data_IF_647076158938
#
_entry.id   IF_647076158938
#
_cell.length_a   1.000
_cell.length_b   1.000
_cell.length_c   1.000
_cell.angle_alpha   90.00
_cell.angle_beta   90.00
_cell.angle_gamma   90.00
#
_symmetry.space_group_name_H-M   'P 1'
#
loop_
_entity.id
_entity.type
_entity.pdbx_description
1 polymer ?
#
# COMPACT_ATOMS: atom_id res chain seq x y z
N UNK A 1 10.35 35.57 -34.62
CA UNK A 1 11.06 35.64 -35.81
C UNK A 1 10.24 34.43 -36.85
N UNK A 2 9.61 33.54 -35.85
CA UNK A 2 8.99 32.44 -37.33
C UNK A 2 7.53 32.70 -37.46
N UNK A 3 6.67 33.44 -36.53
CA UNK A 3 5.80 34.50 -37.05
C UNK A 3 5.67 35.49 -38.13
N UNK A 4 6.33 36.14 -38.48
CA UNK A 4 6.94 36.82 -39.60
C UNK A 4 7.35 35.92 -41.43
N UNK A 5 7.57 34.38 -40.39
CA UNK A 5 8.16 33.59 -41.69
C UNK A 5 6.85 32.76 -42.19
N UNK A 6 5.97 32.60 -41.06
CA UNK A 6 4.78 31.62 -41.68
C UNK A 6 4.07 32.89 -42.32
N UNK A 7 4.07 34.20 -42.47
CA UNK A 7 2.94 35.31 -43.29
C UNK A 7 3.88 35.33 -44.48
N UNK A 8 4.71 35.58 -44.90
CA UNK A 8 5.25 35.84 -46.15
C UNK A 8 5.09 34.32 -46.75
N UNK A 9 5.22 33.29 -46.02
CA UNK A 9 4.80 31.78 -47.23
C UNK A 9 3.59 32.02 -47.48
N UNK A 10 2.64 32.44 -46.55
CA UNK A 10 1.60 32.32 -46.83
C UNK A 10 0.78 33.09 -48.07
N UNK A 11 1.78 34.46 -48.52
CA UNK A 11 1.47 35.25 -48.94
C UNK A 11 1.73 35.22 -50.83
N UNK A 12 2.85 33.95 -50.95
CA UNK A 12 3.79 33.85 -51.82
C UNK A 12 2.77 32.39 -52.47
N UNK A 13 1.95 31.76 -52.12
CA UNK A 13 1.23 31.08 -52.40
C UNK A 13 -0.45 31.01 -52.69
N UNK A 14 -0.59 31.03 -53.70
CA UNK A 14 -2.43 30.97 -54.22
C UNK A 14 -2.51 29.57 -54.35
N UNK A 15 -3.54 29.11 -53.67
CA UNK A 15 -3.85 27.63 -53.31
C UNK A 15 -4.79 27.12 -54.61
N UNK A 16 -4.47 27.56 -55.41
CA UNK A 16 -5.60 26.77 -56.99
C UNK A 16 -5.15 25.60 -57.37
N UNK A 17 -4.22 25.05 -56.91
CA UNK A 17 -4.21 23.47 -57.56
C UNK A 17 -3.18 22.91 -56.54
N UNK A 18 -3.98 21.24 -56.54
CA UNK A 18 -3.49 20.24 -55.71
C UNK A 18 -2.10 20.14 -55.45
N UNK A 19 -1.07 20.61 -56.50
CA UNK A 19 0.40 20.41 -56.32
C UNK A 19 1.09 21.81 -55.36
N UNK A 20 0.43 22.70 -55.26
CA UNK A 20 0.91 23.55 -54.31
C UNK A 20 0.52 23.16 -52.76
N UNK A 21 -0.49 22.50 -52.55
CA UNK A 21 -0.88 22.03 -51.28
C UNK A 21 0.08 20.94 -50.32
N UNK A 22 0.62 20.01 -51.59
CA UNK A 22 1.30 18.71 -51.69
C UNK A 22 2.42 19.39 -51.10
N UNK A 23 3.23 20.35 -51.81
CA UNK A 23 4.68 20.68 -51.43
C UNK A 23 5.02 21.58 -50.23
N UNK A 24 3.72 22.96 -49.53
CA UNK A 24 3.37 22.85 -48.60
C UNK A 24 3.56 22.36 -47.32
N UNK A 25 2.75 20.92 -47.85
CA UNK A 25 2.41 19.93 -46.62
C UNK A 25 4.13 18.90 -46.58
N UNK A 26 4.93 18.92 -47.48
CA UNK A 26 6.32 18.54 -47.31
C UNK A 26 7.47 19.99 -46.94
N UNK A 27 7.23 20.80 -47.38
CA UNK A 27 7.49 21.97 -46.57
C UNK A 27 7.32 21.95 -44.89
N UNK A 28 6.45 22.04 -44.58
CA UNK A 28 5.83 21.99 -43.22
C UNK A 28 6.56 20.70 -42.36
N UNK A 29 6.31 19.63 -43.21
CA UNK A 29 6.50 18.30 -42.47
C UNK A 29 8.24 18.13 -42.54
N UNK A 30 9.16 18.97 -43.11
CA UNK A 30 10.37 18.63 -43.22
C UNK A 30 10.72 20.19 -42.48
N UNK A 31 10.44 21.16 -42.16
CA UNK A 31 10.55 21.88 -40.88
C UNK A 31 10.28 20.88 -39.85
N UNK A 32 9.46 20.41 -39.58
CA UNK A 32 8.80 19.49 -38.35
C UNK A 32 9.74 18.74 -38.09
N UNK A 33 9.97 18.10 -38.91
CA UNK A 33 11.51 17.17 -38.53
C UNK A 33 12.72 17.86 -38.12
N UNK A 34 12.97 19.45 -39.10
CA UNK A 34 14.58 19.69 -38.61
C UNK A 34 14.02 20.60 -37.19
N UNK A 35 12.86 21.07 -36.38
CA UNK A 35 12.73 21.32 -35.36
C UNK A 35 12.31 20.15 -34.27
N UNK A 36 12.46 18.88 -34.59
CA UNK A 36 12.36 17.79 -33.96
C UNK A 36 13.84 17.24 -33.47
N UNK A 37 14.62 17.45 -34.47
CA UNK A 37 16.07 17.12 -34.94
C UNK A 37 17.19 18.24 -34.42
N UNK A 38 16.60 19.56 -34.17
CA UNK A 38 17.45 20.28 -33.46
C UNK A 38 17.88 19.69 -32.39
N UNK A 39 19.22 19.68 -32.44
CA UNK A 39 19.93 19.29 -30.64
C UNK A 39 19.35 20.06 -29.41
N UNK A 40 18.83 19.37 -28.75
CA UNK A 40 18.99 20.29 -27.46
C UNK A 40 20.11 21.53 -27.54
N UNK A 41 19.48 22.55 -27.30
CA UNK A 41 20.31 23.83 -27.08
C UNK A 41 21.82 23.32 -26.08
N UNK A 42 22.75 22.99 -26.00
CA UNK A 42 23.48 22.65 -25.03
C UNK A 42 24.00 23.55 -24.34
N UNK A 43 23.76 24.89 -24.80
CA UNK A 43 24.71 26.73 -24.27
C UNK A 43 23.31 27.35 -22.76
N UNK A 44 22.14 26.68 -22.33
CA UNK A 44 21.69 26.46 -21.46
C UNK A 44 21.98 25.49 -19.90
N UNK A 45 22.92 26.31 -19.05
CA UNK A 45 23.17 25.26 -18.46
C UNK A 45 21.97 25.14 -17.85
N UNK A 46 22.33 23.37 -17.23
CA UNK A 46 20.61 22.74 -16.37
C UNK A 46 20.83 23.39 -15.31
N UNK A 47 19.27 23.91 -14.89
CA UNK A 47 18.75 24.54 -13.66
C UNK A 47 19.55 23.55 -12.85
N UNK A 48 20.20 24.49 -11.58
CA UNK A 48 20.78 23.83 -10.27
C UNK A 48 19.99 22.91 -10.22
N UNK A 49 20.75 21.98 -9.50
CA UNK A 49 19.82 20.88 -8.90
C UNK A 49 19.07 21.73 -7.24
N UNK A 50 17.75 20.81 -7.04
CA UNK A 50 16.84 21.44 -6.32
C UNK A 50 17.57 20.88 -5.06
N UNK A 51 17.44 22.33 -4.27
CA UNK A 51 18.10 22.45 -3.18
C UNK A 51 17.04 22.02 -1.85
N UNK A 52 17.29 20.57 -1.23
CA UNK A 52 16.68 20.08 -0.04
C UNK A 52 15.84 21.63 0.45
N UNK A 53 14.99 21.96 0.86
CA UNK A 53 14.49 22.75 2.02
C UNK A 53 13.97 21.76 2.79
N UNK A 54 14.53 20.93 3.63
CA UNK A 54 14.24 20.50 4.91
C UNK A 54 13.97 21.38 6.23
N UNK A 55 12.34 21.78 6.01
CA UNK A 55 12.12 22.28 7.45
C UNK A 55 11.54 21.06 8.44
N UNK A 56 11.65 21.38 9.75
CA UNK A 56 11.34 20.58 10.48
C UNK A 56 9.63 21.42 11.12
N UNK A 57 8.70 20.09 10.93
CA UNK A 57 6.90 20.42 11.23
C UNK A 57 7.35 20.89 13.10
N UNK A 58 6.30 21.65 13.49
CA UNK A 58 6.55 21.80 14.78
C UNK A 58 5.34 21.97 15.22
N UNK A 59 5.06 20.94 16.17
CA UNK A 59 3.52 20.81 16.48
C UNK A 59 4.21 20.34 18.31
N UNK A 60 3.12 20.81 19.02
CA UNK A 60 2.95 20.52 20.62
C UNK A 60 3.03 19.04 20.61
N UNK A 61 4.17 18.79 21.14
CA UNK A 61 4.14 17.09 21.95
C UNK A 61 3.28 17.00 23.18
N UNK A 62 2.17 16.63 23.37
CA UNK A 62 1.06 16.21 24.51
C UNK A 62 0.75 15.12 24.62
N UNK A 63 0.82 14.93 26.05
CA UNK A 63 0.11 13.54 26.55
C UNK A 63 -0.55 13.50 27.58
N UNK A 64 -1.75 12.45 27.96
CA UNK A 64 -2.64 12.21 28.98
C UNK A 64 -3.43 13.15 29.05
N UNK A 65 -3.45 14.34 30.32
CA UNK A 65 -4.63 15.29 30.65
C UNK A 65 -4.31 16.52 29.68
N UNK A 66 -3.28 16.77 29.52
CA UNK A 66 -2.84 18.36 28.45
C UNK A 66 -3.25 17.74 26.82
N UNK A 67 -3.06 16.54 26.67
CA UNK A 67 -3.48 16.38 25.55
C UNK A 67 -5.00 16.12 25.18
N UNK A 68 -5.75 15.72 26.02
CA UNK A 68 -7.08 15.58 26.52
C UNK A 68 -7.66 16.99 26.45
N UNK A 69 -7.48 18.06 27.25
CA UNK A 69 -7.46 19.10 26.69
C UNK A 69 -7.10 20.10 25.57
N UNK A 70 -6.38 19.98 25.45
CA UNK A 70 -5.74 20.53 23.49
C UNK A 70 -7.05 19.58 22.75
N UNK A 71 -7.39 18.58 22.81
CA UNK A 71 -8.22 18.02 21.76
C UNK A 71 -9.71 18.89 22.06
N UNK A 72 -9.97 18.91 22.76
CA UNK A 72 -10.91 20.03 23.43
C UNK A 72 -11.32 21.10 22.50
N UNK A 73 -10.08 21.61 22.55
CA UNK A 73 -9.68 23.36 22.49
C UNK A 73 -9.71 23.15 21.26
N UNK A 74 -9.58 22.22 20.54
CA UNK A 74 -8.78 22.13 19.21
C UNK A 74 -10.72 22.18 18.58
N UNK A 75 -11.61 21.55 19.08
CA UNK A 75 -12.85 21.33 18.29
C UNK A 75 -13.45 22.45 18.68
N UNK A 76 -13.16 23.39 19.57
CA UNK A 76 -14.37 24.81 19.62
C UNK A 76 -14.40 25.49 18.50
N UNK A 77 -15.34 26.33 18.06
CA UNK A 77 -15.44 26.93 16.96
C UNK A 77 -14.17 27.78 16.60
N UNK A 78 -14.48 28.64 17.52
CA UNK A 78 -13.68 29.73 17.46
C UNK A 78 -11.81 29.94 18.02
N UNK A 79 -11.75 29.37 19.36
CA UNK A 79 -10.32 28.90 19.59
C UNK A 79 -9.68 28.05 19.20
N UNK A 80 -10.35 26.89 18.42
CA UNK A 80 -10.16 25.72 17.59
C UNK A 80 -9.27 26.15 16.40
N UNK A 81 -10.14 26.97 15.47
CA UNK A 81 -10.05 27.68 14.69
C UNK A 81 -9.28 28.45 14.28
N UNK A 82 -8.39 29.33 15.24
CA UNK A 82 -7.62 30.37 15.77
C UNK A 82 -6.32 29.45 16.38
N UNK A 83 -6.26 28.30 17.00
CA UNK A 83 -5.06 26.87 17.12
C UNK A 83 -4.81 26.50 15.66
N UNK A 84 -5.94 25.84 14.92
CA UNK A 84 -5.28 25.16 14.11
C UNK A 84 -5.14 25.81 12.72
N UNK A 85 -5.22 27.49 12.88
CA UNK A 85 -4.65 28.04 11.79
C UNK A 85 -3.23 28.52 11.76
N UNK A 86 -2.89 28.81 13.12
CA UNK A 86 -1.62 28.79 13.25
C UNK A 86 -0.83 27.89 13.71
N UNK A 87 -1.10 26.25 14.00
CA UNK A 87 -0.35 25.36 13.38
C UNK A 87 0.27 25.19 11.91
N UNK A 88 -1.16 25.64 10.94
CA UNK A 88 -0.93 25.43 9.65
C UNK A 88 0.20 26.37 8.92
N UNK A 89 0.17 27.73 9.82
CA UNK A 89 0.97 28.48 9.55
C UNK A 89 2.57 28.25 9.70
N UNK A 90 2.72 27.78 10.97
CA UNK A 90 3.89 27.29 11.63
C UNK A 90 4.73 26.64 10.69
N UNK A 91 3.97 25.57 9.95
CA UNK A 91 4.14 24.81 9.19
C UNK A 91 4.04 24.59 7.83
N UNK A 92 4.18 25.93 7.38
CA UNK A 92 3.95 26.69 5.63
C UNK A 92 2.73 25.72 4.95
N UNK A 93 2.01 25.05 5.52
CA UNK A 93 0.86 24.19 4.61
C UNK A 93 -0.09 25.52 3.92
N UNK A 94 -0.19 26.33 4.86
CA UNK A 94 -0.96 27.93 3.88
C UNK A 94 -0.26 28.38 2.66
N UNK A 95 0.74 28.51 2.52
CA UNK A 95 1.95 28.67 1.90
C UNK A 95 1.97 27.57 0.50
N UNK A 96 1.87 26.33 0.95
CA UNK A 96 1.87 25.02 -0.09
C UNK A 96 0.37 25.34 -0.65
N UNK A 97 -1.09 25.70 -0.59
CA UNK A 97 -2.00 25.75 -0.97
C UNK A 97 -1.87 26.88 -1.41
N UNK A 98 -1.19 28.26 -1.12
CA UNK A 98 -1.15 29.57 -2.57
C UNK A 98 -0.53 28.92 -3.25
N UNK A 99 0.78 28.10 -3.23
CA UNK A 99 1.52 27.79 -4.72
C UNK A 99 0.77 27.06 -5.50
N UNK A 100 -0.04 26.38 -4.87
CA UNK A 100 -0.66 24.82 -5.57
C UNK A 100 -1.97 26.03 -6.14
N UNK A 101 -2.49 27.41 -5.86
CA UNK A 101 -3.38 28.17 -6.71
C UNK A 101 -2.84 28.24 -8.05
N UNK A 102 -1.63 28.77 -7.85
CA UNK A 102 -0.63 29.76 -8.65
C UNK A 102 -0.46 28.74 -10.04
N UNK A 103 -0.45 27.67 -9.58
CA UNK A 103 -0.38 26.41 -11.18
C UNK A 103 -1.85 26.74 -11.78
N UNK A 104 -1.83 27.39 -12.46
CA UNK A 104 -3.03 27.53 -13.51
C UNK A 104 -3.14 26.11 -14.55
N UNK A 105 -1.82 26.32 -14.80
CA UNK A 105 -1.72 25.55 -16.24
C UNK A 105 -1.43 23.85 -15.93
N UNK A 106 -1.69 23.44 -14.56
CA UNK A 106 -1.55 21.86 -14.00
C UNK A 106 -2.91 21.51 -13.93
N UNK A 107 -3.67 20.53 -14.66
CA UNK A 107 -5.02 19.87 -14.44
C UNK A 107 -4.61 18.95 -13.03
N UNK A 108 -5.31 18.92 -11.90
CA UNK A 108 -5.01 18.11 -10.72
C UNK A 108 -5.19 17.07 -11.15
N UNK A 109 -4.24 16.19 -10.70
CA UNK A 109 -4.26 15.01 -10.46
C UNK A 109 -4.92 14.13 -9.53
N UNK A 110 -6.06 13.67 -9.01
CA UNK A 110 -6.41 12.59 -8.36
C UNK A 110 -6.98 11.79 -8.02
N UNK A 111 -5.84 10.97 -9.14
CA UNK A 111 -5.15 9.57 -8.63
C UNK A 111 -4.02 9.18 -9.75
N UNK A 112 -3.32 8.86 -9.27
CA UNK A 112 -1.77 8.21 -10.01
C UNK A 112 -2.31 7.85 -10.89
N UNK A 113 -1.61 8.59 -12.14
CA UNK A 113 -1.70 8.05 -13.77
C UNK A 113 -0.74 7.62 -14.27
N UNK A 114 -0.73 6.29 -13.55
CA UNK A 114 -0.23 5.47 -14.17
C UNK A 114 -0.70 4.22 -14.83
N UNK A 115 -0.69 4.26 -16.39
CA UNK A 115 -1.08 2.78 -16.72
C UNK A 115 0.06 1.85 -16.79
N UNK A 116 0.23 0.99 -16.63
CA UNK A 116 1.00 0.09 -16.62
C UNK A 116 0.78 -0.85 -17.94
N UNK A 117 2.14 -0.60 -18.95
CA UNK A 117 2.25 -1.01 -19.72
C UNK A 117 1.56 -2.64 -20.49
N UNK A 118 1.09 -3.03 -21.61
CA UNK A 118 0.74 -3.88 -21.86
C UNK A 118 1.75 -5.66 -21.60
N UNK A 119 2.77 -5.17 -21.74
CA UNK A 119 4.34 -5.87 -20.90
C UNK A 119 4.31 -6.15 -19.45
N UNK A 120 4.13 -4.76 -18.89
CA UNK A 120 4.11 -4.54 -17.52
C UNK A 120 3.03 -5.87 -16.78
N UNK A 121 1.98 -5.63 -17.78
CA UNK A 121 0.56 -6.06 -17.08
C UNK A 121 0.64 -7.92 -17.54
N UNK A 122 1.26 -8.37 -18.73
CA UNK A 122 1.85 -9.92 -19.25
C UNK A 122 2.61 -10.63 -17.91
N UNK A 123 3.91 -9.67 -17.81
CA UNK A 123 4.84 -9.99 -16.74
C UNK A 123 4.02 -10.36 -15.45
N UNK A 124 3.64 -9.40 -15.04
CA UNK A 124 3.22 -9.50 -13.81
C UNK A 124 1.86 -11.10 -13.97
N UNK A 125 1.24 -10.70 -14.50
CA UNK A 125 0.45 -11.95 -14.81
C UNK A 125 0.91 -13.74 -14.75
N UNK A 126 2.02 -13.27 -15.49
CA UNK A 126 2.89 -14.55 -15.53
C UNK A 126 3.17 -14.93 -14.83
N UNK A 127 4.15 -13.69 -13.53
CA UNK A 127 4.34 -14.22 -11.79
C UNK A 127 3.67 -14.51 -11.20
N UNK A 128 2.36 -14.04 -11.28
CA UNK A 128 0.84 -14.78 -10.41
C UNK A 128 0.64 -15.90 -10.54
N UNK A 129 0.81 -16.41 -11.74
CA UNK A 129 0.60 -17.65 -12.29
C UNK A 129 1.48 -18.72 -11.98
N UNK A 130 2.69 -18.46 -11.78
CA UNK A 130 3.83 -19.14 -11.39
C UNK A 130 4.00 -19.14 -9.85
N UNK A 131 3.28 -18.91 -8.97
CA UNK A 131 3.01 -19.52 -7.79
C UNK A 131 2.72 -20.49 -7.08
N UNK A 132 2.55 -21.39 -8.08
CA UNK A 132 2.24 -23.09 -8.17
C UNK A 132 3.20 -23.57 -6.77
N UNK A 133 2.71 -24.52 -6.04
CA UNK A 133 2.83 -25.44 -4.68
C UNK A 133 4.47 -26.12 -5.47
N UNK A 134 4.09 -26.99 -6.80
CA UNK A 134 5.14 -27.74 -6.94
C UNK A 134 6.51 -26.56 -7.77
N UNK A 135 6.23 -25.47 -8.09
CA UNK A 135 7.24 -24.59 -8.32
C UNK A 135 7.77 -23.67 -7.02
N UNK A 136 7.34 -23.36 -6.46
CA UNK A 136 7.58 -23.14 -5.32
C UNK A 136 8.67 -23.72 -3.93
N UNK A 137 7.88 -25.08 -4.26
CA UNK A 137 8.70 -26.54 -3.60
C UNK A 137 10.18 -26.71 -4.17
N UNK A 138 10.00 -26.06 -5.25
CA UNK A 138 11.47 -26.47 -6.59
C UNK A 138 12.69 -25.13 -6.30
N UNK A 139 12.04 -24.56 -5.81
CA UNK A 139 12.92 -23.03 -5.37
C UNK A 139 13.94 -23.61 -4.54
N UNK A 140 15.25 -22.88 -4.54
CA UNK A 140 16.40 -22.92 -3.26
C UNK A 140 16.31 -21.84 -2.32
N UNK A 141 16.28 -22.05 -1.10
CA UNK A 141 16.66 -21.15 -0.33
C UNK A 141 18.16 -21.27 0.40
N UNK A 142 18.72 -20.12 -0.28
CA UNK A 142 20.32 -20.32 0.22
C UNK A 142 20.31 -19.70 2.13
N UNK A 143 20.77 -20.78 2.46
CA UNK A 143 20.80 -19.98 4.59
C UNK A 143 22.24 -20.49 4.81
N UNK A 144 22.61 -19.37 5.44
CA UNK A 144 24.16 -19.10 5.61
C UNK A 144 23.72 -20.11 7.17
N UNK A 145 24.98 -21.24 7.46
CA UNK A 145 24.83 -22.05 8.52
C UNK A 145 25.61 -21.22 9.80
N UNK A 146 24.09 -21.89 10.69
CA UNK A 146 24.58 -21.15 12.10
C UNK A 146 23.95 -19.47 12.65
N UNK A 147 23.40 -19.33 11.65
CA UNK A 147 22.41 -18.07 11.69
C UNK A 147 21.26 -18.22 12.00
N UNK A 148 20.83 -17.65 12.76
CA UNK A 148 19.37 -17.32 12.77
C UNK A 148 18.56 -16.93 11.51
N UNK A 149 17.17 -17.81 11.42
CA UNK A 149 16.40 -17.53 10.23
C UNK A 149 15.16 -17.87 10.58
N UNK A 150 14.22 -16.99 10.28
CA UNK A 150 12.58 -16.95 10.42
C UNK A 150 12.49 -18.28 9.44
N UNK A 151 11.10 -18.62 9.76
CA UNK A 151 10.71 -19.67 9.05
C UNK A 151 9.93 -19.00 7.88
N UNK A 152 10.08 -19.39 6.77
CA UNK A 152 10.14 -19.06 5.52
C UNK A 152 8.44 -20.00 4.87
N UNK A 153 7.37 -18.76 4.38
CA UNK A 153 6.08 -20.17 3.91
C UNK A 153 6.59 -21.74 2.96
N UNK A 154 7.59 -21.62 2.57
CA UNK A 154 8.41 -22.89 1.49
C UNK A 154 8.74 -23.50 3.13
N UNK A 155 9.07 -23.43 3.99
CA UNK A 155 9.36 -24.03 4.96
C UNK A 155 8.16 -24.38 6.04
N UNK A 156 6.96 -24.02 5.87
CA UNK A 156 5.85 -24.90 5.99
C UNK A 156 5.20 -25.43 5.11
N UNK A 157 5.49 -24.98 4.04
CA UNK A 157 4.97 -26.08 2.86
C UNK A 157 5.77 -27.49 2.71
N UNK A 158 6.89 -27.50 3.14
CA UNK A 158 7.57 -28.15 2.73
C UNK A 158 7.40 -29.43 3.69
N UNK A 159 7.37 -28.80 4.76
CA UNK A 159 7.09 -29.48 6.37
C UNK A 159 5.47 -30.53 6.68
N UNK A 160 5.01 -29.59 5.82
CA UNK A 160 3.70 -30.39 5.38
C UNK A 160 3.28 -31.44 4.58
N UNK A 161 3.96 -31.20 3.53
CA UNK A 161 4.56 -32.11 2.24
C UNK A 161 5.25 -33.25 2.33
N UNK A 162 6.65 -33.37 3.61
CA UNK A 162 7.11 -33.99 4.25
C UNK A 162 6.84 -34.95 5.39
N UNK A 163 5.43 -34.25 5.93
CA UNK A 163 4.75 -35.16 6.74
C UNK A 163 5.49 -34.74 8.54
N UNK A 164 6.78 -33.77 8.28
CA UNK A 164 7.34 -33.54 9.90
C UNK A 164 6.62 -32.79 10.62
N UNK A 165 5.99 -31.95 9.52
CA UNK A 165 4.74 -31.35 10.44
C UNK A 165 3.66 -31.20 10.15
N UNK A 166 1.94 -30.59 10.75
CA UNK A 166 1.12 -30.49 9.92
C UNK A 166 0.67 -28.88 10.12
N UNK A 167 -0.61 -28.89 8.98
CA UNK A 167 -1.05 -27.28 9.66
C UNK A 167 -1.45 -27.11 10.59
N UNK A 168 -2.60 -28.33 11.41
CA UNK A 168 -2.90 -28.46 12.76
C UNK A 168 -2.17 -28.18 13.63
N UNK A 169 -1.00 -28.49 13.91
CA UNK A 169 0.35 -28.59 14.77
C UNK A 169 0.83 -27.15 14.69
N UNK A 170 1.09 -26.37 13.88
CA UNK A 170 1.54 -25.19 13.18
C UNK A 170 0.65 -24.35 14.12
N UNK A 171 -0.43 -24.11 13.32
CA UNK A 171 -1.67 -23.13 13.93
C UNK A 171 -2.09 -23.33 15.26
N UNK A 172 -2.10 -24.53 16.27
CA UNK A 172 -2.07 -24.71 17.35
C UNK A 172 -0.77 -23.44 18.19
N UNK A 173 0.58 -24.14 17.79
CA UNK A 173 1.44 -23.50 18.25
C UNK A 173 0.86 -21.67 17.89
N UNK A 174 0.79 -21.39 17.07
CA UNK A 174 0.74 -19.57 16.46
C UNK A 174 -0.49 -19.23 17.79
N UNK A 175 -1.48 -19.97 17.95
CA UNK A 175 -2.25 -19.41 19.07
C UNK A 175 -1.94 -19.44 20.09
N UNK A 176 -0.97 -20.46 20.56
CA UNK A 176 -0.43 -20.18 22.03
C UNK A 176 0.68 -19.29 22.08
N UNK A 177 1.10 -18.95 20.84
CA UNK A 177 2.25 -17.89 20.74
C UNK A 177 1.73 -16.36 20.93
N UNK A 178 0.51 -16.68 20.44
CA UNK A 178 -0.44 -15.32 20.82
C UNK A 178 -0.48 -14.78 21.77
N UNK A 179 -1.79 -15.85 22.59
CA UNK A 179 -1.79 -15.96 23.90
C UNK A 179 -0.31 -15.57 24.72
N UNK A 180 0.38 -16.44 24.89
CA UNK A 180 1.58 -16.30 25.08
C UNK A 180 2.45 -14.67 25.11
N UNK A 181 2.24 -14.27 24.44
CA UNK A 181 2.50 -12.69 24.17
C UNK A 181 1.68 -11.53 24.38
N UNK A 182 0.63 -12.43 24.93
CA UNK A 182 -0.19 -11.26 25.18
C UNK A 182 -0.55 -10.99 27.20
N UNK A 183 0.44 -12.37 27.40
CA UNK A 183 0.77 -12.64 29.26
C UNK A 183 2.24 -11.81 29.20
N UNK A 184 3.10 -11.66 28.46
CA UNK A 184 4.09 -10.63 28.87
C UNK A 184 4.24 -9.69 29.09
N UNK A 185 5.19 -8.87 29.63
CA UNK A 185 5.07 -7.79 30.64
C UNK A 185 6.44 -6.80 29.89
N UNK A 186 6.18 -6.02 29.11
CA UNK A 186 4.91 -5.65 28.22
C UNK A 186 4.02 -6.65 27.95
N UNK A 187 2.76 -6.03 27.55
CA UNK A 187 2.54 -7.20 26.69
C UNK A 187 2.18 -7.01 24.94
N UNK A 188 2.44 -7.91 24.23
CA UNK A 188 2.89 -7.75 23.25
C UNK A 188 1.70 -6.74 22.19
N UNK A 189 0.80 -7.59 22.44
CA UNK A 189 -1.23 -7.16 21.65
C UNK A 189 -1.47 -7.29 20.15
N UNK A 190 -0.13 -7.69 19.74
CA UNK A 190 -0.29 -7.72 18.13
C UNK A 190 -1.85 -7.92 17.21
N UNK A 191 -2.45 -9.05 18.24
CA UNK A 191 -3.61 -9.37 17.79
C UNK A 191 -4.88 -9.07 18.55
N UNK A 192 -6.30 -8.62 18.11
CA UNK A 192 -7.31 -8.11 18.64
C UNK A 192 -8.59 -8.80 18.31
N UNK A 193 -8.39 -9.32 17.35
CA UNK A 193 -9.62 -10.69 17.65
C UNK A 193 -8.82 -12.04 17.04
N UNK A 194 -9.42 -13.15 17.28
CA UNK A 194 -8.99 -14.56 16.97
C UNK A 194 -10.44 -15.44 17.75
N UNK A 195 -10.94 -16.35 16.67
CA UNK A 195 -11.88 -16.97 16.71
C UNK A 195 -11.26 -18.58 17.27
N UNK A 196 -10.55 -19.08 17.71
CA UNK A 196 -9.83 -20.00 18.36
C UNK A 196 -10.04 -20.84 17.38
N UNK A 197 -11.92 -21.51 17.73
CA UNK A 197 -12.17 -22.79 17.49
C UNK A 197 -12.69 -22.71 15.69
N UNK A 198 -12.71 -21.92 14.92
CA UNK A 198 -12.91 -21.68 13.55
C UNK A 198 -11.19 -22.16 12.64
N UNK A 199 -10.35 -21.08 13.13
CA UNK A 199 -9.30 -21.22 13.07
C UNK A 199 -8.66 -22.83 13.48
N UNK A 200 -8.70 -23.65 14.36
CA UNK A 200 -8.77 -24.82 14.47
C UNK A 200 -9.58 -25.90 13.53
N UNK A 201 -10.93 -25.36 13.15
CA UNK A 201 -11.71 -26.36 12.20
C UNK A 201 -10.45 -25.78 10.62
N UNK A 202 -10.40 -24.53 10.21
CA UNK A 202 -9.68 -24.50 9.15
C UNK A 202 -8.38 -25.18 8.65
N UNK A 203 -7.81 -25.44 9.96
CA UNK A 203 -6.22 -25.96 10.77
C UNK A 203 -6.66 -27.69 10.10
N UNK A 204 -7.50 -28.18 10.79
CA UNK A 204 -7.90 -29.34 10.52
C UNK A 204 -8.26 -29.87 9.23
N UNK A 205 -8.90 -29.13 8.62
CA UNK A 205 -9.63 -29.24 7.08
C UNK A 205 -8.28 -29.01 6.20
N UNK A 206 -7.10 -28.64 6.16
CA UNK A 206 -6.17 -28.06 5.97
C UNK A 206 -4.96 -29.32 6.04
N UNK A 207 -4.92 -29.78 6.95
CA UNK A 207 -4.34 -31.10 7.64
C UNK A 207 -5.20 -32.49 6.91
N UNK A 208 -6.27 -32.45 6.65
CA UNK A 208 -6.54 -33.22 5.90
C UNK A 208 -6.51 -33.58 4.83
N UNK A 209 -6.45 -32.40 3.62
CA UNK A 209 -5.88 -32.33 2.62
C UNK A 209 -4.08 -32.32 2.28
N UNK A 210 -3.57 -32.28 3.01
CA UNK A 210 -2.08 -32.61 3.19
C UNK A 210 -2.01 -34.43 3.37
N UNK A 211 -2.71 -34.92 4.59
CA UNK A 211 -2.88 -36.22 4.27
C UNK A 211 -3.32 -36.65 3.38
N UNK A 212 -4.15 -36.79 2.31
CA UNK A 212 -4.72 -37.04 1.16
C UNK A 212 -3.93 -36.78 -0.33
N UNK A 213 -2.71 -35.49 -0.06
CA UNK A 213 -1.76 -35.44 -1.01
C UNK A 213 -2.63 -34.40 -1.83
N UNK A 214 -3.49 -33.57 -1.60
CA UNK A 214 -4.45 -32.67 -2.30
C UNK A 214 -4.34 -31.82 -1.32
N UNK A 215 -3.42 -30.58 -1.39
CA UNK A 215 -3.16 -29.27 -0.93
C UNK A 215 -3.45 -28.48 -2.03
N UNK A 216 -4.16 -27.13 -1.49
CA UNK A 216 -5.04 -26.34 -2.11
C UNK A 216 -4.02 -25.45 -3.39
N UNK A 217 -2.64 -24.81 -2.27
CA UNK A 217 -2.51 -23.92 -2.69
C UNK A 217 -0.77 -23.68 -2.30
N UNK A 218 -0.14 -22.81 -2.42
CA UNK A 218 1.87 -23.14 -1.71
C UNK A 218 0.95 -22.00 -0.31
N UNK A 219 -0.02 -21.26 -0.02
CA UNK A 219 -0.70 -20.79 1.18
C UNK A 219 -1.36 -21.80 1.84
N UNK A 220 -1.46 -23.29 1.72
CA UNK A 220 -2.85 -24.24 2.49
C UNK A 220 -2.15 -24.57 3.72
N UNK A 221 -2.66 -23.87 4.37
CA UNK A 221 -1.81 -24.06 6.09
C UNK A 221 -1.36 -23.09 6.59
N UNK A 222 -1.16 -22.14 5.73
CA UNK A 222 0.06 -21.01 6.08
C UNK A 222 -0.48 -19.79 7.01
N UNK A 223 -0.33 -19.41 8.10
CA UNK A 223 -0.48 -19.03 9.23
C UNK A 223 -0.71 -17.63 8.54
N UNK A 224 -1.82 -16.68 8.65
CA UNK A 224 -1.67 -14.92 8.24
C UNK A 224 -2.65 -14.15 8.97
N UNK A 225 -2.07 -13.23 9.45
CA UNK A 225 -3.29 -12.37 10.53
C UNK A 225 -3.50 -11.20 9.37
N UNK A 226 -4.46 -10.23 9.13
CA UNK A 226 -4.88 -9.75 8.64
C UNK A 226 -5.06 -8.18 9.59
N UNK A 227 -4.50 -7.19 8.95
CA UNK A 227 -5.05 -5.73 9.36
C UNK A 227 -6.60 -5.74 9.82
N UNK A 228 -7.24 -5.02 10.63
CA UNK A 228 -8.57 -4.67 11.23
C UNK A 228 -8.87 -3.94 10.16
N UNK A 229 -8.76 -3.36 9.57
CA UNK A 229 -9.28 -2.17 8.51
C UNK A 229 -9.68 -3.24 7.29
N UNK A 230 -9.77 -4.57 6.95
CA UNK A 230 -10.27 -5.29 5.99
C UNK A 230 -11.19 -6.34 6.01
N UNK A 231 -12.59 -6.42 5.66
CA UNK A 231 -12.99 -7.68 6.15
C UNK A 231 -12.76 -9.04 6.02
N UNK A 232 -12.84 -9.98 7.21
CA UNK A 232 -12.95 -10.95 7.44
C UNK A 232 -14.07 -11.84 7.70
N UNK A 233 -14.75 -12.56 6.53
CA UNK A 233 -16.04 -13.24 6.70
C UNK A 233 -15.64 -13.83 8.29
N UNK A 234 -16.96 -13.67 9.40
CA UNK A 234 -17.42 -14.39 10.88
C UNK A 234 -16.77 -13.22 11.72
N UNK A 235 -15.78 -11.89 10.82
CA UNK A 235 -15.29 -10.82 12.17
C UNK A 235 -16.46 -9.66 11.82
N UNK A 236 -15.93 -8.53 12.85
CA UNK A 236 -16.54 -7.34 12.49
C UNK A 236 -15.38 -6.53 12.29
N UNK A 237 -15.13 -5.61 11.65
CA UNK A 237 -14.18 -4.68 11.35
C UNK A 237 -14.22 -3.45 11.78
N UNK A 238 -12.95 -3.37 12.96
CA UNK A 238 -13.22 -1.87 14.26
C UNK A 238 -12.55 -0.57 13.64
N UNK A 239 -11.35 -1.02 12.50
CA UNK A 239 -10.74 -0.17 12.35
C UNK A 239 -9.78 0.52 13.42
N UNK A 240 -9.63 -0.36 14.22
CA UNK A 240 -8.97 0.08 16.05
C UNK A 240 -9.93 0.78 16.19
N UNK A 241 -11.06 1.19 16.13
CA UNK A 241 -11.86 1.95 17.11
C UNK A 241 -12.84 0.72 17.67
N UNK A 242 -13.60 1.53 18.93
CA UNK A 242 -14.34 1.04 19.98
C UNK A 242 -16.03 0.88 19.20
N UNK A 243 -16.30 1.34 18.20
CA UNK A 243 -17.54 1.57 17.70
C UNK A 243 -18.29 1.21 16.32
N UNK A 244 -17.05 0.86 15.37
CA UNK A 244 -17.61 0.33 14.00
C UNK A 244 -17.99 -0.86 14.00
N UNK A 245 -17.33 -2.24 15.20
CA UNK A 245 -17.83 -3.12 15.21
C UNK A 245 -19.34 -3.59 15.21
N UNK A 246 -20.20 -2.09 15.87
CA UNK A 246 -21.51 -2.01 16.33
C UNK A 246 -22.24 -1.67 15.24
N UNK A 247 -21.49 -0.48 14.52
CA UNK A 247 -21.96 0.02 13.22
C UNK A 247 -22.14 -0.74 11.89
N UNK A 248 -21.12 -1.37 11.60
CA UNK A 248 -20.49 -2.44 10.32
C UNK A 248 -20.94 -3.58 10.53
N UNK A 249 -21.96 -4.29 12.25
CA UNK A 249 -22.01 -5.92 12.16
C UNK A 249 -20.59 -6.75 11.75
N UNK A 250 -20.71 -8.20 11.71
CA UNK A 250 -19.97 -8.80 11.53
C UNK A 250 -20.21 -8.91 9.87
N UNK A 251 -18.80 -9.27 9.38
CA UNK A 251 -18.81 -9.49 8.29
C UNK A 251 -19.09 -10.60 7.35
N UNK A 252 -20.08 -10.06 6.40
CA UNK A 252 -20.39 -11.46 5.56
C UNK A 252 -20.05 -12.06 4.51
N UNK A 253 -18.84 -11.32 4.08
CA UNK A 253 -17.66 -11.75 3.19
C UNK A 253 -16.13 -11.41 3.18
N UNK A 254 -14.94 -11.96 2.76
CA UNK A 254 -13.96 -11.54 2.70
C UNK A 254 -13.31 -10.05 1.84
N UNK A 255 -12.46 -9.13 1.91
CA UNK A 255 -12.30 -8.03 1.35
C UNK A 255 -11.54 -9.30 0.29
N UNK A 256 -11.19 -8.24 -1.19
CA UNK A 256 -10.88 -9.33 -2.07
C UNK A 256 -9.21 -9.77 -1.91
N UNK A 257 -8.42 -9.12 -1.43
CA UNK A 257 -6.98 -9.82 -0.97
C UNK A 257 -7.05 -10.92 0.06
N UNK A 258 -7.91 -11.00 1.15
CA UNK A 258 -8.17 -11.91 2.08
C UNK A 258 -8.80 -12.96 1.01
N UNK A 259 -9.73 -13.25 0.50
CA UNK A 259 -10.81 -13.74 -0.43
C UNK A 259 -9.74 -14.86 -1.64
N UNK A 260 -8.35 -14.09 -1.93
CA UNK A 260 -7.89 -14.62 -2.55
C UNK A 260 -6.62 -15.51 -1.71
N UNK A 261 -6.17 -14.95 -0.33
CA UNK A 261 -5.27 -15.87 0.37
C UNK A 261 -6.12 -16.81 0.67
N UNK A 262 -7.48 -17.33 1.02
CA UNK A 262 -8.10 -17.91 1.69
C UNK A 262 -8.31 -19.03 0.24
N UNK A 263 -8.78 -18.68 -0.88
CA UNK A 263 -8.74 -19.47 -2.01
C UNK A 263 -7.77 -20.51 -2.05
N UNK A 264 -6.01 -20.04 -2.15
CA UNK A 264 -4.89 -20.82 -1.79
C UNK A 264 -5.05 -21.44 -0.73
N UNK A 265 -5.99 -21.31 -0.21
CA UNK A 265 -5.42 -22.77 1.27
C UNK A 265 -5.42 -22.07 2.93
N UNK A 266 -4.78 -20.36 2.38
CA UNK A 266 -4.12 -19.83 3.86
C UNK A 266 -5.34 -19.88 5.43
N UNK A 267 -4.73 -19.85 6.46
CA UNK A 267 -5.68 -19.90 7.41
C UNK A 267 -5.52 -18.80 8.32
N UNK A 268 -6.38 -17.45 8.32
CA UNK A 268 -6.41 -16.22 8.82
C UNK A 268 -6.77 -16.05 10.68
N UNK A 269 -5.19 -16.52 11.14
CA UNK A 269 -5.25 -16.34 12.62
C UNK A 269 -5.63 -15.45 13.65
N UNK A 270 -6.14 -14.10 12.56
CA UNK A 270 -6.71 -13.02 13.27
C UNK A 270 -6.84 -11.74 12.81
N UNK A 271 -7.26 -11.05 13.33
CA UNK A 271 -7.24 -9.51 12.76
C UNK A 271 -6.52 -8.74 13.89
N UNK A 272 -5.54 -8.22 13.37
CA UNK A 272 -4.23 -7.18 14.08
C UNK A 272 -4.81 -5.90 14.52
N UNK A 273 -3.96 -5.58 15.52
CA UNK A 273 -4.16 -4.01 16.14
C UNK A 273 -3.72 -3.18 15.48
N UNK A 274 -4.00 -2.19 15.56
CA UNK A 274 -3.72 -0.76 14.63
C UNK A 274 -4.04 0.50 15.21
N UNK A 275 -2.90 1.35 14.63
CA UNK A 275 -3.95 2.69 14.82
C UNK A 275 -4.63 3.09 14.44
N UNK A 276 -6.18 3.53 15.26
CA UNK A 276 -7.27 3.88 14.91
C UNK A 276 -7.41 4.73 13.68
N UNK A 277 -8.17 4.42 12.86
CA UNK A 277 -8.34 4.84 11.78
C UNK A 277 -7.29 4.74 10.92
N UNK A 278 -6.06 4.47 10.67
CA UNK A 278 -4.94 4.40 9.84
C UNK A 278 -4.08 6.39 10.27
N UNK A 279 -5.00 6.83 11.54
CA UNK A 279 -4.81 8.35 11.45
C UNK A 279 -3.06 8.34 12.39
N UNK A 280 -2.59 7.62 12.15
CA UNK A 280 -1.31 7.59 12.95
C UNK A 280 -0.14 6.41 12.48
N UNK A 281 1.27 6.52 12.54
CA UNK A 281 2.48 6.11 12.34
C UNK A 281 2.86 5.12 13.78
N UNK A 282 2.21 5.26 14.42
CA UNK A 282 3.30 4.66 15.86
C UNK A 282 2.35 2.99 16.58
N UNK A 283 0.99 3.05 16.10
CA UNK A 283 0.25 2.32 16.15
C UNK A 283 -0.12 2.46 17.90
N UNK A 284 -0.31 3.32 18.62
CA UNK A 284 -0.96 4.19 19.37
C UNK A 284 -2.56 3.70 19.30
N UNK A 285 -3.01 2.36 20.38
CA UNK A 285 -4.69 2.15 20.34
C UNK A 285 -5.07 2.47 21.82
N UNK A 286 -5.64 3.56 21.65
CA UNK A 286 -6.27 3.55 23.22
C UNK A 286 -7.61 2.23 23.66
N UNK A 287 -8.03 1.65 22.54
CA UNK A 287 -9.01 0.88 23.01
C UNK A 287 -8.57 -0.79 22.76
N UNK A 288 -7.83 -0.94 22.42
CA UNK A 288 -7.14 -2.39 22.40
C UNK A 288 -5.62 -2.32 22.67
N UNK A 289 -5.13 -1.09 23.45
CA UNK A 289 -3.72 -1.19 23.88
C UNK A 289 -2.98 -0.93 22.38
N UNK A 290 -1.66 -0.44 23.30
CA UNK A 290 -0.45 -0.12 22.32
C UNK A 290 0.48 -1.26 22.07
N UNK A 291 0.24 -1.90 20.93
CA UNK A 291 1.44 -3.32 20.48
C UNK A 291 2.59 -2.80 20.92
N UNK A 292 3.52 -3.88 20.77
CA UNK A 292 5.13 -3.25 21.16
C UNK A 292 5.79 -4.36 20.09
N UNK A 293 6.82 -3.13 20.17
CA UNK A 293 7.50 -3.67 18.87
C UNK A 293 8.60 -5.31 19.77
N UNK A 294 8.54 -6.23 19.13
CA UNK A 294 8.94 -7.62 19.49
C UNK A 294 10.63 -7.68 19.81
N UNK A 295 11.74 -6.17 19.24
CA UNK A 295 12.49 -6.33 19.16
C UNK A 295 13.10 -5.72 20.65
#
# INVERSE_FOLDING_TARGET
>A
MLLAFFSTIYSFFRFDDASSLLLLATAIAAITVACMQAPPDKTQASPPPPVMDLKAIQAPRLTGMPLRLFAKLTQMPIIGSAILRQIKQDNDFLHVRHFAATLTDLMPLYLPIQTPSAETVQKHTHLAQANLVNTVAAMSIERKEGAFHRWTIKDFTDRYIAGTATPLQVISAVLEAIEASNQRTPPLLAIIKCNKEVILQEAHASTERYARGAPIGVLDGVPIAVKDELDVIGYATSAGTSFFDELNGIATADASPVARLRAEGAIIVGKTNMHEVGLGTFGINTHFGTPRNPY
#
